data_IF_826639994928
#
_entry.id   IF_826639994928
#
_cell.length_a   1.000
_cell.length_b   1.000
_cell.length_c   1.000
_cell.angle_alpha   90.00
_cell.angle_beta   90.00
_cell.angle_gamma   90.00
#
_symmetry.space_group_name_H-M   'P 1'
#
loop_
_entity.id
_entity.type
_entity.pdbx_description
1 polymer ?
#
# COMPACT_ATOMS: atom_id res chain seq x y z
N UNK A 1 5.61 -3.47 -4.49
CA UNK A 1 4.39 -2.79 -3.45
C UNK A 1 3.15 -3.63 -4.21
N UNK A 2 2.61 -3.40 -5.39
CA UNK A 2 1.24 -4.34 -6.16
C UNK A 2 1.56 -5.76 -5.39
N UNK A 3 2.45 -6.45 -5.68
CA UNK A 3 2.53 -7.89 -5.21
C UNK A 3 2.14 -7.89 -3.56
N UNK A 4 3.20 -6.82 -2.97
CA UNK A 4 2.80 -7.12 -1.53
C UNK A 4 1.16 -6.98 -1.41
N UNK A 5 0.49 -6.47 -2.02
CA UNK A 5 -0.94 -5.79 -1.61
C UNK A 5 -1.97 -6.89 -2.07
N UNK A 6 -1.33 -7.53 -3.17
CA UNK A 6 -2.53 -8.53 -3.71
C UNK A 6 -1.81 -10.12 -3.55
N UNK A 7 -0.54 -10.63 -3.32
CA UNK A 7 -0.37 -11.84 -3.09
C UNK A 7 0.19 -12.35 -1.45
N UNK A 8 -0.87 -11.30 -0.48
CA UNK A 8 0.05 -11.48 0.67
C UNK A 8 -1.66 -11.16 1.59
N UNK A 9 -1.43 -11.40 3.03
CA UNK A 9 -2.26 -11.14 3.69
C UNK A 9 -2.61 -9.70 4.83
N UNK A 10 -0.96 -9.07 4.68
CA UNK A 10 -0.59 -8.15 5.62
C UNK A 10 -1.27 -7.09 5.37
N UNK A 11 -1.22 -6.18 6.49
CA UNK A 11 -2.09 -5.11 6.37
C UNK A 11 -1.06 -4.24 5.79
N UNK A 12 -1.99 -2.61 5.47
CA UNK A 12 -1.71 -1.54 4.74
C UNK A 12 -0.34 -0.91 5.47
N UNK A 13 -0.94 -1.12 6.66
CA UNK A 13 0.10 -0.76 7.95
C UNK A 13 1.65 -1.33 8.02
N UNK A 14 1.47 -2.56 7.83
CA UNK A 14 2.57 -3.65 8.11
C UNK A 14 3.25 -3.66 6.58
N UNK A 15 2.35 -3.39 5.29
CA UNK A 15 3.72 -2.99 4.36
C UNK A 15 4.21 -1.77 4.08
N UNK A 16 3.56 -0.76 4.99
CA UNK A 16 4.28 0.62 4.79
C UNK A 16 5.51 0.53 5.79
N UNK A 17 5.58 -0.39 6.77
CA UNK A 17 6.81 -1.03 7.27
C UNK A 17 8.07 -1.28 6.91
N UNK A 18 7.49 -2.43 5.86
CA UNK A 18 8.56 -3.28 5.45
C UNK A 18 8.96 -2.20 4.40
N UNK A 19 8.37 -1.53 3.80
CA UNK A 19 9.13 -0.45 2.55
C UNK A 19 9.26 0.57 2.63
N UNK A 20 9.64 0.89 4.77
CA UNK A 20 10.30 1.59 5.23
C UNK A 20 9.64 3.26 5.15
N UNK A 21 8.91 3.23 4.90
CA UNK A 21 8.01 4.19 5.47
C UNK A 21 8.03 4.83 6.74
N UNK A 22 7.94 6.60 6.73
CA UNK A 22 8.09 6.39 8.12
C UNK A 22 6.04 6.52 8.97
N UNK A 23 5.39 6.18 7.86
CA UNK A 23 4.22 6.28 8.34
C UNK A 23 3.13 5.85 7.29
N UNK A 24 2.19 4.89 7.54
CA UNK A 24 0.62 4.51 7.02
C UNK A 24 0.88 5.81 5.51
N UNK A 25 0.58 7.24 6.32
CA UNK A 25 0.05 8.17 5.37
C UNK A 25 1.04 8.59 4.27
N UNK A 26 1.98 8.44 4.47
CA UNK A 26 3.50 8.57 3.53
C UNK A 26 3.42 7.86 2.41
N UNK A 27 2.73 6.52 2.83
CA UNK A 27 2.57 5.06 1.92
C UNK A 27 1.57 5.39 0.81
N UNK A 28 0.66 5.93 1.93
CA UNK A 28 -0.76 6.11 1.14
C UNK A 28 -1.00 7.14 -0.06
N UNK A 29 -0.03 8.37 0.20
CA UNK A 29 0.05 9.08 -0.76
C UNK A 29 1.20 8.64 -1.84
N UNK A 30 2.26 8.13 -1.31
CA UNK A 30 3.11 7.71 -2.83
C UNK A 30 2.16 6.81 -3.50
N UNK A 31 1.45 5.90 -2.94
CA UNK A 31 0.95 4.78 -3.66
C UNK A 31 0.22 5.49 -4.57
N UNK A 32 -1.15 6.37 -3.97
CA UNK A 32 -1.64 6.90 -5.03
C UNK A 32 -1.30 7.69 -6.01
N UNK A 33 -0.25 8.56 -6.13
CA UNK A 33 0.36 9.39 -6.78
C UNK A 33 0.83 8.33 -7.99
N UNK A 34 1.30 7.05 -7.62
CA UNK A 34 2.23 6.14 -9.02
C UNK A 34 1.10 5.26 -9.52
N UNK A 35 -0.24 5.21 -8.96
CA UNK A 35 -1.50 4.67 -9.49
C UNK A 35 -2.63 5.02 -9.84
N UNK A 36 -2.93 5.96 -8.79
CA UNK A 36 -3.66 6.39 -8.88
C UNK A 36 -5.12 6.56 -8.00
N UNK A 37 -4.59 5.20 -7.24
CA UNK A 37 -5.52 4.58 -6.24
C UNK A 37 -4.98 4.25 -4.94
N UNK A 38 -5.46 4.64 -3.69
CA UNK A 38 -5.04 4.09 -2.46
C UNK A 38 -4.88 2.45 -2.08
N UNK A 39 -3.77 2.10 -1.26
CA UNK A 39 -3.62 1.16 -1.26
C UNK A 39 -4.75 0.02 -1.08
N UNK A 40 -5.64 0.69 0.16
CA UNK A 40 -6.81 0.16 0.63
C UNK A 40 -8.01 -0.18 -0.96
N UNK A 41 -7.96 1.04 -2.07
CA UNK A 41 -8.74 0.76 -3.06
C UNK A 41 -8.35 -0.63 -3.67
N UNK A 42 -7.33 -0.36 -3.83
CA UNK A 42 -6.24 -1.05 -5.14
C UNK A 42 -6.26 -2.52 -4.56
N UNK A 43 -6.01 -2.96 -3.03
CA UNK A 43 -6.31 -4.18 -2.70
C UNK A 43 -7.31 -4.93 -2.84
N UNK A 44 -8.84 -3.81 -2.54
CA UNK A 44 -10.01 -3.91 -2.34
C UNK A 44 -11.21 -4.53 -4.04
N UNK A 45 -9.76 -4.03 -4.86
CA UNK A 45 -10.43 -4.10 -6.52
C UNK A 45 -9.86 -5.44 -7.05
N UNK A 46 -8.91 -5.90 -6.59
CA UNK A 46 -8.84 -7.12 -6.94
C UNK A 46 -9.78 -8.41 -6.44
#
# INVERSE_FOLDING_TARGET
IKALLQSTSLSIQEISNRLSFPDQSFFGRYFKKHTGKSPLQYRNQS
#
